data_IF_765801381145
#
_entry.id   IF_765801381145
#
_cell.length_a   1.000
_cell.length_b   1.000
_cell.length_c   1.000
_cell.angle_alpha   90.00
_cell.angle_beta   90.00
_cell.angle_gamma   90.00
#
_symmetry.space_group_name_H-M   'P 1'
#
loop_
_entity.id
_entity.type
_entity.pdbx_description
1 polymer ?
#
# COMPACT_ATOMS: atom_id res chain seq x y z
N UNK A 1 -8.50 -22.30 -10.08
CA UNK A 1 -8.47 -20.89 -10.18
C UNK A 1 -7.57 -20.41 -9.08
N UNK A 2 -6.29 -20.03 -9.87
CA UNK A 2 -5.62 -19.40 -8.67
C UNK A 2 -5.93 -17.78 -7.99
N UNK A 3 -6.33 -17.77 -7.01
CA UNK A 3 -6.94 -16.74 -6.47
C UNK A 3 -5.03 -16.30 -5.95
N UNK A 4 -5.08 -14.68 -6.99
CA UNK A 4 -4.33 -13.97 -6.76
C UNK A 4 -4.91 -13.17 -5.79
N UNK A 5 -4.00 -14.11 -4.57
CA UNK A 5 -4.35 -12.95 -3.01
C UNK A 5 -3.22 -11.33 -3.43
N UNK A 6 -4.30 -10.23 -3.39
CA UNK A 6 -3.14 -9.51 -2.75
C UNK A 6 -2.28 -9.43 -1.93
N UNK A 7 -1.11 -9.77 -2.21
CA UNK A 7 -0.25 -9.94 -0.66
C UNK A 7 -0.70 -9.30 0.02
N UNK A 8 -0.90 -9.46 1.68
CA UNK A 8 -1.09 -8.75 2.58
C UNK A 8 -0.13 -7.64 3.22
N UNK A 9 1.27 -8.09 2.41
CA UNK A 9 2.34 -7.05 2.54
C UNK A 9 1.89 -5.37 1.91
N UNK A 10 0.88 -5.45 1.14
CA UNK A 10 0.41 -4.03 0.58
C UNK A 10 0.34 -3.14 1.76
N UNK A 11 -0.39 -3.49 2.86
CA UNK A 11 -0.29 -2.07 4.14
C UNK A 11 0.65 -2.15 5.31
N UNK A 12 1.39 -3.23 5.23
CA UNK A 12 2.95 -3.50 5.10
C UNK A 12 3.50 -2.53 4.79
N UNK A 13 3.34 -2.90 3.31
CA UNK A 13 4.56 -2.17 2.91
C UNK A 13 4.19 -0.04 2.90
N UNK A 14 2.97 -0.03 2.80
CA UNK A 14 2.56 1.47 2.87
C UNK A 14 3.17 2.10 4.47
N UNK A 15 3.07 1.04 5.49
CA UNK A 15 3.65 1.01 6.76
C UNK A 15 4.73 0.97 7.15
N UNK A 16 5.32 0.23 6.39
CA UNK A 16 6.92 0.05 6.74
C UNK A 16 8.34 -0.18 5.62
N UNK A 17 7.64 1.03 4.35
CA UNK A 17 8.70 1.06 3.15
C UNK A 17 9.20 2.21 2.98
N UNK A 18 10.16 2.66 4.13
CA UNK A 18 10.74 3.79 4.23
C UNK A 18 12.29 3.07 4.47
N UNK A 19 13.24 3.23 3.34
CA UNK A 19 14.54 2.88 3.88
C UNK A 19 15.12 4.01 4.73
N UNK A 20 14.62 5.07 5.17
CA UNK A 20 14.78 6.20 6.03
C UNK A 20 14.42 5.76 7.15
N UNK A 21 15.13 6.11 8.77
CA UNK A 21 14.66 5.94 9.53
C UNK A 21 13.12 6.40 10.44
N UNK A 22 11.83 6.45 9.26
CA UNK A 22 10.79 6.52 10.06
C UNK A 22 10.26 5.43 10.92
N UNK A 23 10.08 4.97 11.63
CA UNK A 23 9.79 4.38 12.86
C UNK A 23 8.27 3.94 13.10
N UNK A 24 7.91 2.84 12.84
CA UNK A 24 5.40 2.59 12.75
C UNK A 24 5.46 3.11 13.28
N UNK A 25 5.67 4.11 14.73
CA UNK A 25 5.09 4.88 15.62
C UNK A 25 5.04 6.31 14.51
N UNK A 26 5.53 6.60 14.13
CA UNK A 26 6.08 8.30 13.03
C UNK A 26 4.83 7.80 11.98
N UNK A 27 4.72 7.18 11.10
CA UNK A 27 4.08 6.54 10.24
C UNK A 27 2.43 6.63 10.74
N UNK A 28 2.07 5.81 12.18
CA UNK A 28 0.98 5.84 12.70
C UNK A 28 0.57 7.42 13.00
N UNK A 29 1.53 8.10 13.16
CA UNK A 29 1.31 9.91 13.96
C UNK A 29 1.13 10.56 12.85
N UNK A 30 1.56 10.34 11.79
CA UNK A 30 1.48 10.49 9.92
C UNK A 30 -0.27 10.41 9.55
N UNK A 31 -0.58 8.94 9.64
CA UNK A 31 -1.67 9.03 9.34
C UNK A 31 -2.84 9.14 9.77
N UNK A 32 -2.93 9.72 11.33
CA UNK A 32 -3.81 10.10 12.26
C UNK A 32 -3.59 11.27 11.62
N UNK A 33 -4.47 11.89 10.74
CA UNK A 33 -4.56 13.00 10.24
C UNK A 33 -5.27 14.10 11.07
N UNK A 34 -6.60 13.10 11.91
CA UNK A 34 -7.52 13.73 12.64
C UNK A 34 -6.82 13.99 14.16
N UNK A 35 -6.01 13.23 14.32
CA UNK A 35 -5.27 12.77 15.98
C UNK A 35 -6.02 12.10 17.08
N UNK A 36 -6.94 11.92 16.43
CA UNK A 36 -8.03 10.93 17.33
C UNK A 36 -7.52 9.40 18.00
N UNK A 37 -6.29 9.20 17.56
CA UNK A 37 -5.32 8.03 18.29
C UNK A 37 -5.80 7.02 17.63
N UNK A 38 -6.20 6.94 16.64
CA UNK A 38 -6.86 5.59 15.97
C UNK A 38 -6.85 5.94 14.29
N UNK A 39 -6.58 5.03 13.57
CA UNK A 39 -7.01 4.72 11.56
C UNK A 39 -7.50 4.55 11.39
N UNK A 40 -8.41 5.50 10.46
CA UNK A 40 -9.54 5.16 9.82
C UNK A 40 -9.08 4.37 8.57
N UNK A 41 -10.04 3.88 7.26
CA UNK A 41 -10.05 3.01 6.43
C UNK A 41 -8.99 4.28 5.08
N UNK A 42 -9.96 6.04 5.53
CA UNK A 42 -9.30 7.05 4.95
C UNK A 42 -8.20 7.07 5.01
N UNK A 43 -7.33 7.56 6.28
CA UNK A 43 -6.87 8.22 6.73
C UNK A 43 -5.24 7.07 5.99
N UNK A 44 -5.50 5.80 6.26
CA UNK A 44 -5.07 4.67 6.01
C UNK A 44 -4.73 4.72 4.12
N UNK A 45 -6.10 4.70 3.47
CA UNK A 45 -5.76 5.36 2.54
C UNK A 45 -4.96 6.54 1.64
N UNK A 46 -5.44 7.03 2.35
CA UNK A 46 -4.33 9.01 2.33
C UNK A 46 -2.87 8.98 2.71
N UNK A 47 -2.34 8.15 3.18
CA UNK A 47 -1.08 8.03 3.37
C UNK A 47 -0.77 6.66 2.38
N UNK A 48 -1.11 5.62 2.61
CA UNK A 48 -0.63 4.47 1.89
C UNK A 48 -0.50 4.64 0.26
N UNK A 49 -1.94 4.85 -0.50
CA UNK A 49 -1.63 5.00 -1.72
C UNK A 49 -0.47 5.92 -2.49
N UNK A 50 -0.40 6.99 -2.19
CA UNK A 50 0.98 7.89 -2.64
C UNK A 50 1.91 7.55 -2.19
N UNK A 51 1.86 6.63 -1.03
CA UNK A 51 3.07 5.97 -1.04
C UNK A 51 3.84 4.61 -1.78
N UNK A 52 3.10 3.85 -2.29
CA UNK A 52 3.18 2.86 -2.72
C UNK A 52 3.13 2.87 -4.13
N UNK A 53 2.18 4.29 -4.55
CA UNK A 53 2.90 4.69 -6.25
C UNK A 53 4.20 5.43 -6.54
N UNK A 54 4.27 6.00 -5.54
CA UNK A 54 5.66 6.74 -5.28
C UNK A 54 7.28 6.07 -5.32
N UNK A 55 6.84 4.49 -5.21
CA UNK A 55 7.63 3.88 -5.20
C UNK A 55 8.04 3.44 -6.52
N UNK A 56 7.16 3.40 -7.28
CA UNK A 56 7.26 2.74 -8.99
C UNK A 56 7.58 4.42 -9.84
N UNK A 57 7.02 5.16 -9.50
CA UNK A 57 7.18 6.64 -10.07
C UNK A 57 8.67 7.23 -9.81
N UNK A 58 9.93 6.90 -10.12
CA UNK A 58 10.81 6.64 -9.78
C UNK A 58 11.49 8.53 -10.52
N UNK A 59 11.14 8.68 -11.18
CA UNK A 59 11.35 10.36 -12.05
C UNK A 59 10.60 10.97 -11.13
N UNK A 60 9.39 11.08 -10.58
CA UNK A 60 8.50 11.99 -10.17
C UNK A 60 7.85 13.00 -10.88
N UNK A 61 7.47 11.87 -12.00
CA UNK A 61 6.22 12.97 -13.18
C UNK A 61 5.33 12.84 -13.20
N UNK A 62 4.42 11.52 -11.81
CA UNK A 62 3.18 11.62 -12.26
C UNK A 62 2.69 10.60 -12.69
N UNK A 63 3.77 9.49 -13.57
CA UNK A 63 3.87 9.01 -14.82
C UNK A 63 4.40 7.72 -14.08
N UNK A 64 3.51 6.28 -14.19
CA UNK A 64 4.59 5.15 -14.35
C UNK A 64 4.44 4.66 -15.35
N UNK A 65 5.85 4.32 -16.06
CA UNK A 65 6.13 3.75 -17.31
C UNK A 65 6.05 1.90 -17.02
N UNK A 66 6.00 1.39 -17.94
CA UNK A 66 6.56 -0.02 -17.90
C UNK A 66 8.03 -0.62 -17.26
N UNK A 67 8.58 0.24 -17.82
CA UNK A 67 10.36 1.05 -17.66
C UNK A 67 10.40 0.56 -15.92
N UNK A 68 10.22 1.82 -15.21
CA UNK A 68 9.94 2.34 -14.31
C UNK A 68 9.87 0.58 -13.68
N UNK A 69 8.09 0.27 -13.71
CA UNK A 69 7.69 -0.61 -12.97
C UNK A 69 8.89 -2.12 -13.04
N UNK A 70 9.22 -2.04 -13.98
CA UNK A 70 10.11 -3.45 -14.09
C UNK A 70 12.04 -2.83 -13.61
N UNK A 71 12.51 -2.30 -13.48
CA UNK A 71 13.48 -1.62 -12.48
C UNK A 71 13.42 -1.64 -10.85
N UNK A 72 12.35 -1.40 -10.90
CA UNK A 72 11.54 -1.38 -9.42
C UNK A 72 11.44 -2.71 -8.94
N UNK A 73 10.92 -3.81 -9.53
CA UNK A 73 10.25 -5.09 -9.52
C UNK A 73 10.78 -5.99 -10.64
N UNK A 74 11.88 -6.34 -10.99
CA UNK A 74 12.30 -6.94 -12.34
C UNK A 74 11.22 -8.15 -12.54
N UNK A 75 10.26 -8.98 -11.78
CA UNK A 75 9.35 -9.79 -11.80
C UNK A 75 8.19 -9.36 -12.12
N UNK A 76 7.82 -7.85 -12.32
CA UNK A 76 6.67 -7.05 -12.71
C UNK A 76 6.01 -7.48 -13.88
N UNK A 77 4.86 -8.27 -13.98
CA UNK A 77 4.53 -9.00 -15.25
C UNK A 77 3.49 -7.56 -16.04
N UNK A 78 3.94 -7.61 -17.34
CA UNK A 78 3.63 -7.22 -18.15
C UNK A 78 2.00 -6.77 -18.14
N UNK A 79 1.34 -7.90 -17.85
CA UNK A 79 -0.23 -8.12 -18.10
C UNK A 79 -1.03 -7.03 -16.66
N UNK A 80 0.16 -7.12 -15.70
CA UNK A 80 -0.31 -6.24 -14.17
C UNK A 80 -0.35 -4.99 -14.96
N UNK A 81 0.54 -4.25 -15.44
CA UNK A 81 0.84 -3.20 -16.14
C UNK A 81 -0.88 -2.47 -17.08
N UNK A 82 -0.93 -3.40 -18.18
CA UNK A 82 -2.08 -3.62 -19.19
C UNK A 82 -3.10 -3.13 -18.09
N UNK A 83 -3.04 -3.85 -16.86
CA UNK A 83 -4.54 -3.71 -16.53
C UNK A 83 -4.78 -2.30 -15.91
N UNK A 84 -3.91 -1.85 -15.47
CA UNK A 84 -3.92 -0.46 -14.46
C UNK A 84 -3.67 0.64 -15.33
N UNK A 85 -3.19 0.49 -16.55
CA UNK A 85 -2.75 1.73 -18.10
C UNK A 85 -4.30 1.03 -18.40
N UNK A 86 -5.81 1.86 -17.92
CA UNK A 86 -6.85 2.10 -18.07
C UNK A 86 -7.05 2.75 -19.39
N UNK A 87 -7.06 3.84 -20.10
CA UNK A 87 -6.71 4.77 -21.03
C UNK A 87 -5.85 4.10 -22.37
N UNK A 88 -4.62 3.01 -22.02
CA UNK A 88 -3.94 2.28 -22.87
C UNK A 88 -3.04 3.69 -23.34
N UNK A 89 -2.30 4.50 -22.68
CA UNK A 89 -1.49 6.02 -23.06
C UNK A 89 0.03 5.07 -23.40
N UNK A 90 0.12 4.00 -21.83
CA UNK A 90 1.58 3.61 -22.20
C UNK A 90 1.99 3.96 -20.59
N UNK A 91 1.39 4.40 -19.73
CA UNK A 91 1.73 5.02 -18.58
C UNK A 91 0.61 4.79 -17.61
N UNK A 92 0.70 4.55 -16.27
CA UNK A 92 0.00 4.27 -15.53
C UNK A 92 0.03 5.33 -14.40
N UNK A 93 -1.25 6.71 -14.57
CA UNK A 93 -1.41 7.29 -13.52
C UNK A 93 -1.61 7.54 -12.47
N UNK A 94 -1.53 8.06 -11.00
CA UNK A 94 -2.26 8.32 -9.41
C UNK A 94 -3.73 7.49 -9.45
N UNK A 95 -4.76 8.20 -10.42
CA UNK A 95 -5.78 8.13 -10.41
C UNK A 95 -6.04 6.51 -10.61
N UNK A 96 -5.51 6.03 -12.28
CA UNK A 96 -5.67 4.72 -12.71
C UNK A 96 -5.56 3.76 -11.49
N UNK A 97 -4.37 3.69 -11.01
CA UNK A 97 -3.31 3.01 -9.90
C UNK A 97 -4.36 2.88 -8.77
N UNK A 98 -5.00 4.12 -8.45
CA UNK A 98 -6.08 4.02 -6.97
C UNK A 98 -7.34 3.19 -7.47
N UNK A 99 -7.68 3.79 -8.87
CA UNK A 99 -8.94 2.85 -9.26
C UNK A 99 -9.07 1.19 -9.35
N UNK A 100 -8.19 0.83 -10.09
CA UNK A 100 -7.35 -0.37 -10.09
C UNK A 100 -7.39 -1.07 -9.07
N UNK A 101 -6.54 -0.40 -7.84
CA UNK A 101 -6.59 -1.11 -6.15
C UNK A 101 -7.92 -0.83 -6.04
N UNK A 102 -8.81 -0.29 -5.58
CA UNK A 102 -10.07 0.12 -4.91
C UNK A 102 -10.92 -0.91 -5.77
N UNK A 103 -11.36 -1.22 -6.73
CA UNK A 103 -11.94 -1.96 -7.81
C UNK A 103 -11.15 -3.59 -7.25
N UNK A 104 -10.57 -4.07 -7.08
CA UNK A 104 -9.80 -4.96 -6.02
C UNK A 104 -9.64 -5.37 -5.04
N UNK A 105 -10.29 -4.28 -4.21
CA UNK A 105 -10.21 -4.54 -2.93
C UNK A 105 -9.86 -3.79 -2.01
N UNK A 106 -8.35 -3.61 -3.14
CA UNK A 106 -7.36 -2.20 -2.29
C UNK A 106 -6.85 -2.40 -0.91
N UNK A 107 -6.62 -1.23 -0.27
CA UNK A 107 -6.62 -1.42 1.13
C UNK A 107 -7.58 -1.82 2.10
N UNK A 108 -9.11 -1.99 1.67
CA UNK A 108 -9.74 -2.58 2.90
C UNK A 108 -9.50 -3.74 2.96
N UNK A 109 -9.13 -4.61 2.30
CA UNK A 109 -8.91 -5.98 2.41
C UNK A 109 -7.36 -6.10 3.61
N UNK A 110 -6.11 -5.21 3.01
CA UNK A 110 -5.20 -5.03 4.18
C UNK A 110 -5.73 -4.58 5.47
N UNK A 111 -6.38 -3.58 5.51
CA UNK A 111 -7.08 -2.82 6.65
C UNK A 111 -7.97 -3.86 7.33
N UNK A 112 -9.02 -4.49 7.30
CA UNK A 112 -9.57 -5.99 7.54
C UNK A 112 -8.83 -6.91 8.44
N UNK A 113 -7.44 -6.94 7.83
CA UNK A 113 -5.97 -7.95 8.73
C UNK A 113 -5.59 -7.55 9.87
N UNK A 114 -5.49 -6.02 9.59
CA UNK A 114 -4.90 -5.16 10.99
C UNK A 114 -6.10 -4.89 12.18
N UNK A 115 -7.20 -4.41 11.54
CA UNK A 115 -8.61 -3.99 12.23
C UNK A 115 -8.53 -5.41 13.22
N UNK A 116 -8.26 -6.16 14.21
CA UNK A 116 -8.70 -7.54 14.47
C UNK A 116 -10.20 -7.73 15.70
N UNK A 117 -10.20 -6.49 15.98
CA UNK A 117 -11.75 -6.00 16.65
C UNK A 117 -13.13 -5.84 15.94
N UNK A 118 -12.30 -5.89 14.42
CA UNK A 118 -13.89 -5.18 13.63
C UNK A 118 -14.36 -3.93 14.43
N UNK A 119 -13.75 -2.52 14.80
CA UNK A 119 -14.46 -1.47 15.25
C UNK A 119 -14.39 -0.34 13.83
N UNK A 120 -13.80 -1.01 12.76
CA UNK A 120 -13.68 -0.22 11.61
C UNK A 120 -12.76 0.64 11.89
N UNK A 121 -11.73 0.61 13.15
CA UNK A 121 -10.45 1.21 12.89
C UNK A 121 -9.70 0.71 13.51
N UNK A 122 -8.20 1.12 13.15
CA UNK A 122 -6.98 0.49 13.88
C UNK A 122 -6.27 1.47 14.63
N UNK A 123 -6.27 0.93 16.33
CA UNK A 123 -5.89 1.56 17.11
C UNK A 123 -3.80 1.38 16.85
N UNK A 124 -3.65 1.66 18.00
CA UNK A 124 -1.66 1.99 18.11
C UNK A 124 -1.54 0.08 18.29
N UNK A 125 -2.44 -0.44 19.73
CA UNK A 125 -1.81 -2.16 20.28
C UNK A 125 -2.14 -2.59 18.73
N UNK A 126 -3.30 -2.44 18.01
CA UNK A 126 -3.42 -3.42 16.39
C UNK A 126 -2.29 -3.50 15.03
N UNK A 127 -2.15 -1.89 15.00
CA UNK A 127 -0.76 -1.31 14.37
C UNK A 127 0.41 -2.11 14.82
N UNK A 128 0.71 -2.39 16.43
CA UNK A 128 1.63 -3.06 16.68
C UNK A 128 1.98 -4.70 16.69
N UNK A 129 0.82 -5.59 16.86
CA UNK A 129 0.85 -6.65 16.50
C UNK A 129 0.89 -6.91 15.25
N UNK A 130 0.57 -6.07 14.03
CA UNK A 130 0.88 -6.55 12.52
C UNK A 130 2.17 -6.18 12.49
N UNK A 131 2.55 -5.52 12.64
CA UNK A 131 4.07 -4.75 12.86
C UNK A 131 4.96 -6.29 12.92
N UNK A 132 4.56 -6.63 14.59
CA UNK A 132 5.85 -7.79 14.98
C UNK A 132 5.23 -9.01 13.85
N UNK A 133 4.31 -9.15 13.64
CA UNK A 133 3.59 -10.45 12.67
C UNK A 133 4.16 -10.33 11.16
N UNK A 134 4.57 -9.49 10.90
CA UNK A 134 5.42 -9.23 9.44
C UNK A 134 6.91 -9.40 10.00
N UNK A 135 7.80 -9.01 11.08
CA UNK A 135 8.99 -8.99 11.49
C UNK A 135 9.07 -10.02 11.56
N UNK A 136 8.47 -11.45 12.33
CA UNK A 136 8.58 -12.53 12.48
C UNK A 136 8.54 -13.47 10.90
N UNK A 137 7.77 -13.30 9.84
CA UNK A 137 7.73 -13.94 8.67
C UNK A 137 8.79 -13.37 7.98
N UNK A 138 9.90 -12.22 8.07
CA UNK A 138 10.40 -11.75 7.44
C UNK A 138 12.20 -12.67 7.88
N UNK A 139 12.38 -13.09 9.02
CA UNK A 139 12.99 -13.76 9.21
C UNK A 139 13.37 -15.33 9.11
N UNK A 140 12.03 -15.77 8.66
CA UNK A 140 11.93 -17.20 7.96
C UNK A 140 12.88 -17.61 6.58
#
# INVERSE_FOLDING_TARGET
MKTHHLAPGLLALALAACQTAETDRDLFLKADTNKDGKLSLSEVCELGYPRLYGRFDANGDGRVTFAEAKARQPDFDEKLFTERDLNRDGTVTYEEYVKVAEDKGGMAEAFALVDTNRDAQIDKAEAQVYAASLEATRKR
#
